data_IF_544125356320
#
_entry.id   IF_544125356320
#
_cell.length_a   1.000
_cell.length_b   1.000
_cell.length_c   1.000
_cell.angle_alpha   90.00
_cell.angle_beta   90.00
_cell.angle_gamma   90.00
#
_symmetry.space_group_name_H-M   'P 1'
#
loop_
_entity.id
_entity.type
_entity.pdbx_description
1 polymer ?
#
# COMPACT_ATOMS: atom_id res chain seq x y z
N UNK A 1 -24.67 -17.95 -2.42
CA UNK A 1 -24.35 -16.54 -3.31
C UNK A 1 -23.09 -17.00 -4.04
N UNK A 2 -23.13 -16.88 -5.47
CA UNK A 2 -21.87 -17.05 -6.40
C UNK A 2 -21.26 -16.17 -5.88
N UNK A 3 -20.08 -16.26 -5.39
CA UNK A 3 -18.82 -15.23 -5.08
C UNK A 3 -18.15 -15.39 -6.43
N UNK A 4 -18.30 -14.25 -7.55
CA UNK A 4 -16.93 -14.00 -8.07
C UNK A 4 -16.07 -13.85 -7.95
N UNK A 5 -14.76 -15.09 -8.41
CA UNK A 5 -14.04 -16.08 -8.49
C UNK A 5 -13.13 -14.78 -8.87
N UNK A 6 -12.83 -13.97 -7.90
CA UNK A 6 -11.76 -12.40 -8.73
C UNK A 6 -11.03 -12.50 -7.73
N UNK A 7 -9.73 -12.23 -7.66
CA UNK A 7 -8.23 -11.95 -6.66
C UNK A 7 -8.07 -10.55 -7.10
N UNK A 8 -7.36 -10.18 -8.09
CA UNK A 8 -7.31 -9.25 -8.88
C UNK A 8 -7.49 -8.39 -10.08
N UNK A 9 -8.30 -7.22 -10.35
CA UNK A 9 -9.18 -6.83 -11.01
C UNK A 9 -8.69 -5.48 -11.69
N UNK A 10 -8.99 -5.25 -12.95
CA UNK A 10 -8.80 -3.71 -13.51
C UNK A 10 -9.67 -2.65 -12.49
N UNK A 11 -10.62 -2.94 -12.12
CA UNK A 11 -11.47 -2.61 -11.25
C UNK A 11 -10.76 -2.15 -9.87
N UNK A 12 -9.98 -3.19 -8.99
CA UNK A 12 -9.67 -3.22 -7.71
C UNK A 12 -9.67 -4.51 -7.36
N UNK A 13 -9.52 -4.97 -5.93
CA UNK A 13 -9.46 -6.68 -5.87
C UNK A 13 -10.64 -6.41 -4.77
N UNK A 14 -11.05 -7.12 -4.80
CA UNK A 14 -12.49 -7.40 -3.41
C UNK A 14 -12.10 -7.03 -1.99
N UNK A 15 -10.93 -7.24 -1.63
CA UNK A 15 -10.60 -6.81 -0.26
C UNK A 15 -10.40 -5.30 -0.38
N UNK A 16 -10.03 -4.78 -1.30
CA UNK A 16 -10.36 -3.10 -1.24
C UNK A 16 -11.46 -2.65 -1.17
N UNK A 17 -12.44 -3.69 -1.59
CA UNK A 17 -14.00 -2.78 -1.47
C UNK A 17 -14.15 -3.49 0.15
N UNK A 18 -14.15 -4.87 0.37
CA UNK A 18 -15.33 -5.07 1.26
C UNK A 18 -14.41 -4.88 2.41
N UNK A 19 -13.05 -4.79 2.52
CA UNK A 19 -12.04 -5.03 3.84
C UNK A 19 -11.70 -3.55 4.01
N UNK A 20 -11.26 -2.30 3.04
CA UNK A 20 -11.19 -0.96 3.83
C UNK A 20 -12.45 0.10 3.37
N UNK A 21 -12.89 0.13 2.31
CA UNK A 21 -13.96 0.88 1.69
C UNK A 21 -15.55 0.52 2.18
N UNK A 22 -15.84 -0.34 2.49
CA UNK A 22 -16.91 -1.10 3.30
C UNK A 22 -17.03 -0.43 4.57
N UNK A 23 -15.74 -1.35 5.09
CA UNK A 23 -15.24 -1.15 6.39
C UNK A 23 -15.30 0.54 7.18
N UNK A 24 -14.94 1.35 6.60
CA UNK A 24 -14.83 2.68 6.23
C UNK A 24 -16.53 3.49 6.63
N UNK A 25 -17.20 2.84 5.54
CA UNK A 25 -18.24 3.23 5.11
C UNK A 25 -19.30 2.79 6.09
N UNK A 26 -19.00 1.83 6.93
CA UNK A 26 -19.80 1.61 8.01
C UNK A 26 -19.64 2.17 8.84
N UNK A 27 -18.42 2.73 9.36
CA UNK A 27 -17.68 3.39 11.11
C UNK A 27 -18.62 5.06 10.47
N UNK A 28 -18.44 5.43 9.36
CA UNK A 28 -18.81 6.74 8.86
C UNK A 28 -20.55 6.87 9.12
N UNK A 29 -21.13 5.90 8.83
CA UNK A 29 -23.11 6.00 8.96
C UNK A 29 -23.05 5.77 10.35
N UNK A 30 -22.40 5.19 11.00
CA UNK A 30 -22.19 4.94 12.52
C UNK A 30 -21.85 5.97 13.35
N UNK A 31 -21.13 7.62 12.75
CA UNK A 31 -20.17 7.90 13.21
C UNK A 31 -20.82 9.08 12.36
N UNK A 32 -22.33 9.40 12.68
CA UNK A 32 -22.65 10.92 11.68
C UNK A 32 -21.83 12.14 12.51
N UNK A 33 -20.73 12.56 11.74
CA UNK A 33 -20.79 13.93 11.98
C UNK A 33 -19.89 14.26 11.05
N UNK A 34 -19.42 15.72 10.86
CA UNK A 34 -18.50 16.84 9.99
C UNK A 34 -17.14 15.31 9.88
N UNK A 35 -16.33 14.82 8.64
CA UNK A 35 -15.08 14.55 8.68
C UNK A 35 -14.12 15.12 7.81
N UNK A 36 -12.80 15.15 8.42
CA UNK A 36 -11.57 15.23 7.55
C UNK A 36 -10.84 14.10 7.09
N UNK A 37 -10.53 13.76 6.40
CA UNK A 37 -9.66 12.73 5.98
C UNK A 37 -8.05 13.30 6.10
N UNK A 38 -7.32 12.76 6.57
CA UNK A 38 -5.53 13.18 6.68
C UNK A 38 -5.09 12.17 5.80
N UNK A 39 -4.63 12.45 4.72
CA UNK A 39 -3.19 11.68 3.75
C UNK A 39 -2.37 11.74 3.60
N UNK A 40 -1.68 11.12 3.64
CA UNK A 40 0.09 10.42 3.54
C UNK A 40 0.55 10.30 2.50
N UNK A 41 -0.32 11.07 1.22
CA UNK A 41 0.32 11.21 0.12
C UNK A 41 1.62 11.86 0.08
N UNK A 42 2.72 11.80 -0.40
CA UNK A 42 3.75 12.18 -0.71
C UNK A 42 3.98 13.45 -2.08
N UNK A 43 5.18 14.45 -2.32
CA UNK A 43 5.08 14.89 -3.36
C UNK A 43 5.12 14.21 -4.87
N UNK A 44 5.32 13.24 -4.59
CA UNK A 44 5.10 12.11 -5.92
C UNK A 44 3.78 11.45 -6.08
N UNK A 45 2.80 11.62 -5.20
CA UNK A 45 1.59 11.21 -5.43
C UNK A 45 0.36 12.51 -5.44
N UNK A 46 1.10 13.46 -6.07
CA UNK A 46 -0.03 14.49 -6.34
C UNK A 46 -1.40 14.07 -7.07
N UNK A 47 -0.78 13.42 -8.40
CA UNK A 47 -2.06 13.01 -8.96
C UNK A 47 -3.32 11.92 -8.11
N UNK A 48 -2.66 11.23 -7.73
CA UNK A 48 -3.71 10.42 -6.70
C UNK A 48 -4.05 11.09 -5.99
N UNK A 49 -3.37 11.74 -4.91
CA UNK A 49 -4.33 12.73 -3.85
C UNK A 49 -5.48 13.54 -5.09
N UNK A 50 -5.03 14.23 -5.86
CA UNK A 50 -6.16 14.92 -6.69
C UNK A 50 -7.47 13.55 -6.87
N UNK A 51 -7.31 13.15 -7.72
CA UNK A 51 -8.15 12.10 -7.97
C UNK A 51 -9.05 11.22 -7.09
N UNK A 52 -8.49 11.35 -5.95
CA UNK A 52 -8.58 10.69 -4.12
C UNK A 52 -9.87 11.84 -3.90
N UNK A 53 -9.53 13.11 -3.71
CA UNK A 53 -10.39 13.77 -3.40
C UNK A 53 -11.50 14.44 -4.40
N UNK A 54 -11.36 14.19 -5.46
CA UNK A 54 -12.72 14.15 -6.30
C UNK A 54 -13.36 13.16 -5.96
N UNK A 55 -12.88 12.07 -5.82
CA UNK A 55 -13.88 11.14 -6.02
C UNK A 55 -14.40 11.03 -4.29
N UNK A 56 -13.62 11.88 -3.26
CA UNK A 56 -14.46 11.90 -1.88
C UNK A 56 -14.88 13.18 -1.81
N UNK A 57 -15.33 14.22 -2.52
CA UNK A 57 -15.61 15.55 -2.61
C UNK A 57 -16.89 15.73 -1.90
N UNK A 58 -17.25 14.98 -0.98
CA UNK A 58 -18.62 15.19 0.45
C UNK A 58 -17.38 15.36 1.79
N UNK A 59 -16.05 15.40 1.59
CA UNK A 59 -15.16 15.13 2.84
C UNK A 59 -14.17 16.24 2.73
N UNK A 60 -14.03 16.75 3.90
CA UNK A 60 -12.75 17.83 3.94
C UNK A 60 -11.01 16.81 3.11
N UNK A 61 -10.77 17.33 3.10
CA UNK A 61 -8.97 16.76 3.14
C UNK A 61 -7.87 17.44 2.94
N UNK A 62 -7.19 16.95 4.45
CA UNK A 62 -5.77 17.00 4.64
C UNK A 62 -4.71 16.43 3.88
N UNK A 63 -3.27 17.17 3.09
CA UNK A 63 -2.20 16.56 2.52
C UNK A 63 -0.74 17.04 2.98
N UNK A 64 -0.46 16.78 4.39
CA UNK A 64 0.55 17.61 4.96
C UNK A 64 2.11 17.18 4.37
N UNK A 65 1.87 16.12 3.71
CA UNK A 65 3.33 15.33 3.32
C UNK A 65 3.56 16.42 1.45
N UNK A 66 2.51 16.34 0.93
CA UNK A 66 1.94 17.62 -0.11
C UNK A 66 2.67 18.82 -0.04
N UNK A 67 1.51 19.32 1.05
CA UNK A 67 1.49 21.01 1.12
C UNK A 67 2.90 20.94 2.08
N UNK A 68 3.77 20.21 2.41
CA UNK A 68 4.97 20.28 2.93
C UNK A 68 6.38 19.96 1.80
N UNK A 69 5.77 19.50 0.68
CA UNK A 69 6.89 19.47 -0.29
C UNK A 69 7.87 18.27 0.13
N UNK A 70 7.05 17.32 0.68
CA UNK A 70 7.80 16.14 1.58
C UNK A 70 7.81 14.79 0.70
N UNK A 71 8.83 14.35 0.20
CA UNK A 71 8.94 12.30 -0.03
C UNK A 71 9.16 11.88 0.67
N UNK A 72 8.46 10.46 0.56
CA UNK A 72 8.42 9.26 1.30
C UNK A 72 9.95 9.17 2.34
N UNK A 73 11.01 9.02 1.27
CA UNK A 73 12.28 9.00 2.10
C UNK A 73 12.51 9.95 3.19
N UNK A 74 11.92 11.16 2.81
CA UNK A 74 11.84 12.43 4.03
C UNK A 74 10.75 12.45 4.77
N UNK A 75 9.75 11.67 4.82
CA UNK A 75 8.71 11.79 5.91
C UNK A 75 9.15 10.07 6.67
N UNK A 76 10.11 9.31 6.21
CA UNK A 76 10.99 8.29 7.42
C UNK A 76 12.15 8.69 8.15
N UNK A 77 12.63 9.86 7.05
CA UNK A 77 13.79 10.58 8.07
C UNK A 77 13.11 11.06 9.61
N UNK A 78 12.00 12.15 8.99
CA UNK A 78 11.16 12.85 9.85
C UNK A 78 10.39 12.01 11.13
N UNK A 79 10.00 10.89 11.16
CA UNK A 79 9.56 9.72 11.59
C UNK A 79 10.80 9.38 12.97
N UNK A 80 11.91 8.83 11.96
CA UNK A 80 13.66 8.10 12.66
C UNK A 80 13.64 9.11 13.80
N UNK A 81 13.75 10.38 13.45
CA UNK A 81 13.99 11.67 14.57
C UNK A 81 13.55 11.50 15.61
N UNK A 82 11.94 11.46 15.13
CA UNK A 82 11.06 11.62 16.36
C UNK A 82 11.07 10.80 17.43
N UNK A 83 11.77 9.34 17.10
CA UNK A 83 11.49 8.04 17.76
C UNK A 83 11.06 7.50 17.26
N UNK A 84 10.04 7.74 16.14
CA UNK A 84 8.99 6.32 15.67
C UNK A 84 9.99 5.39 14.59
N UNK A 85 8.92 4.07 15.28
CA UNK A 85 9.37 3.24 14.52
C UNK A 85 8.91 3.01 13.66
N UNK A 86 9.56 2.35 12.32
CA UNK A 86 9.47 2.03 11.08
C UNK A 86 9.10 0.91 10.65
N UNK A 87 7.75 0.38 9.99
CA UNK A 87 7.28 -1.15 10.26
C UNK A 87 8.01 -2.20 9.51
N UNK A 88 8.58 -3.60 9.85
CA UNK A 88 9.41 -4.44 9.84
C UNK A 88 9.48 -4.68 8.15
N UNK A 89 8.44 -4.73 7.40
CA UNK A 89 8.25 -4.99 5.93
C UNK A 89 9.34 -3.71 5.46
N UNK A 90 9.79 -2.35 5.59
CA UNK A 90 10.61 -1.81 5.20
C UNK A 90 11.95 -2.21 5.36
N UNK A 91 12.69 -2.79 6.94
CA UNK A 91 13.57 -3.51 7.32
C UNK A 91 14.22 -4.23 5.76
N UNK A 92 12.28 -5.31 5.98
CA UNK A 92 13.06 -6.67 4.66
C UNK A 92 13.36 -6.32 3.52
N UNK A 93 13.25 -5.12 3.16
CA UNK A 93 13.46 -4.40 1.72
C UNK A 93 12.16 -4.17 0.93
N UNK A 94 11.24 -4.35 1.36
CA UNK A 94 10.04 -3.88 0.40
C UNK A 94 9.71 -2.91 0.58
N UNK A 95 9.01 -1.77 -0.29
CA UNK A 95 8.82 -0.54 -0.95
C UNK A 95 7.58 -0.37 0.33
N UNK A 96 6.92 -0.95 0.78
CA UNK A 96 5.52 -0.30 1.38
C UNK A 96 5.26 -1.97 2.49
N UNK A 97 4.36 -1.57 3.36
CA UNK A 97 3.86 -2.34 4.48
C UNK A 97 2.22 -2.90 3.82
N UNK A 98 2.60 -3.28 3.11
CA UNK A 98 1.35 -3.62 2.24
C UNK A 98 0.88 -5.22 3.06
N UNK A 99 -0.15 -5.69 2.85
CA UNK A 99 -0.73 -7.04 3.53
C UNK A 99 0.40 -8.04 3.04
N UNK A 100 1.05 -8.83 3.94
CA UNK A 100 1.56 -10.66 3.31
C UNK A 100 0.97 -10.94 2.53
N UNK A 101 1.59 -11.14 0.81
CA UNK A 101 0.75 -12.35 -0.24
C UNK A 101 -0.67 -11.23 -0.64
N UNK A 102 0.08 -9.98 -0.94
CA UNK A 102 -0.88 -9.12 -1.56
C UNK A 102 -1.31 -9.08 -2.80
N UNK A 103 -2.84 -9.70 -3.27
CA UNK A 103 -3.36 -9.88 -4.57
C UNK A 103 -2.75 -8.75 -5.73
N UNK A 104 -2.31 -7.58 -5.43
CA UNK A 104 -2.02 -6.72 -5.76
C UNK A 104 -0.15 -6.43 -6.15
N UNK A 105 0.19 -7.10 -5.50
CA UNK A 105 1.69 -7.26 -5.56
C UNK A 105 1.91 -7.77 -6.82
N UNK A 106 3.24 -7.17 -7.54
CA UNK A 106 3.68 -7.64 -9.21
C UNK A 106 4.81 -8.54 -8.73
N UNK A 107 5.00 -9.39 -10.31
CA UNK A 107 5.78 -10.15 -9.98
C UNK A 107 7.33 -10.72 -9.14
N UNK A 108 7.60 -9.24 -9.29
CA UNK A 108 8.97 -8.88 -8.03
C UNK A 108 8.60 -9.26 -6.66
N UNK A 109 7.69 -8.57 -6.28
CA UNK A 109 6.73 -8.79 -4.80
C UNK A 109 6.77 -10.09 -4.29
N UNK A 110 6.11 -10.91 -5.52
CA UNK A 110 5.58 -12.60 -5.62
C UNK A 110 6.52 -13.28 -5.38
N UNK A 111 7.49 -12.79 -6.45
CA UNK A 111 9.37 -13.73 -6.09
C UNK A 111 9.86 -13.73 -4.75
N UNK A 112 10.03 -12.03 -3.63
CA UNK A 112 10.75 -11.94 -2.95
C UNK A 112 9.51 -12.65 -1.42
N UNK A 113 8.40 -12.50 -1.68
CA UNK A 113 7.32 -13.32 -0.88
C UNK A 113 7.70 -14.61 -1.18
N UNK A 114 8.20 -15.55 -1.96
CA UNK A 114 8.23 -16.82 -2.75
C UNK A 114 9.49 -17.07 -1.66
N UNK A 115 10.48 -16.60 -1.23
CA UNK A 115 11.97 -16.44 -0.56
C UNK A 115 11.64 -16.51 1.08
N UNK A 116 10.86 -15.08 1.38
CA UNK A 116 11.03 -14.96 3.06
C UNK A 116 9.62 -15.08 3.46
N UNK A 117 8.51 -15.38 3.20
CA UNK A 117 7.53 -15.87 3.72
C UNK A 117 7.00 -17.91 2.33
N UNK A 118 7.49 -18.18 2.55
CA UNK A 118 7.38 -19.55 1.06
C UNK A 118 5.74 -20.33 1.97
N UNK A 119 5.22 -20.02 2.98
CA UNK A 119 3.60 -21.02 3.12
C UNK A 119 2.91 -19.71 2.45
N UNK A 120 3.35 -18.16 2.86
CA UNK A 120 2.59 -16.90 1.99
C UNK A 120 2.10 -17.67 0.60
N UNK A 121 3.24 -17.58 0.04
CA UNK A 121 3.30 -18.37 -1.35
C UNK A 121 2.74 -19.07 -1.66
N UNK A 122 2.70 -20.31 -1.33
CA UNK A 122 2.43 -21.54 -1.50
C UNK A 122 1.01 -21.83 -1.15
N UNK A 123 0.63 -21.29 -0.52
CA UNK A 123 -0.86 -21.18 0.00
C UNK A 123 -1.74 -19.99 -1.42
N UNK A 124 -0.91 -19.10 -1.27
CA UNK A 124 -2.03 -18.06 -2.40
C UNK A 124 -1.93 -18.75 -3.81
N UNK A 125 -0.44 -19.69 -4.20
CA UNK A 125 -0.29 -20.68 -5.82
C UNK A 125 -1.61 -21.40 -5.57
N UNK A 126 -1.77 -22.27 -4.65
CA UNK A 126 -3.09 -23.15 -4.42
C UNK A 126 -4.59 -22.40 -4.59
N UNK A 127 -4.56 -20.89 -4.12
CA UNK A 127 -5.37 -20.35 -3.62
C UNK A 127 -6.13 -19.72 -5.69
N UNK A 128 -4.73 -19.64 -6.28
CA UNK A 128 -5.21 -19.33 -7.28
C UNK A 128 -5.55 -20.43 -8.05
N UNK A 129 -5.21 -21.84 -8.18
CA UNK A 129 -5.88 -23.10 -8.62
C UNK A 129 -7.31 -23.05 -8.39
N UNK A 130 -7.89 -22.83 -7.19
CA UNK A 130 -8.90 -23.30 -6.77
C UNK A 130 -10.31 -22.07 -7.51
N UNK A 131 -9.67 -20.88 -7.47
CA UNK A 131 -10.20 -19.59 -7.99
C UNK A 131 -10.55 -19.67 -9.60
N UNK A 132 -9.37 -20.22 -10.09
CA UNK A 132 -9.33 -20.25 -11.74
C UNK A 132 -8.74 -18.81 -12.04
N UNK A 133 -8.28 -18.04 -11.49
CA UNK A 133 -7.70 -16.66 -11.32
C UNK A 133 -6.05 -16.35 -11.31
N UNK A 134 -5.43 -16.01 -11.68
CA UNK A 134 -4.16 -15.44 -10.73
C UNK A 134 -4.28 -13.77 -10.49
N UNK A 135 -3.18 -13.68 -9.32
CA UNK A 135 -3.08 -12.55 -8.77
C UNK A 135 -2.09 -11.06 -9.80
N UNK A 136 -1.21 -11.91 -10.79
CA UNK A 136 -0.53 -11.03 -11.63
C UNK A 136 -1.03 -10.78 -12.93
N UNK A 137 -2.25 -11.19 -12.84
CA UNK A 137 -2.58 -11.13 -14.25
C UNK A 137 -1.67 -12.22 -15.65
N UNK A 138 -2.19 -13.37 -15.57
CA UNK A 138 -1.49 -14.28 -16.83
C UNK A 138 -0.60 -15.21 -16.60
N UNK A 139 -0.24 -14.95 -15.50
CA UNK A 139 0.86 -16.08 -15.09
C UNK A 139 0.25 -16.50 -13.17
N UNK A 140 0.02 -17.52 -13.10
CA UNK A 140 -0.21 -18.51 -12.02
C UNK A 140 1.21 -17.88 -11.19
N UNK A 141 1.26 -17.91 -9.74
CA UNK A 141 2.50 -18.03 -8.70
C UNK A 141 2.94 -19.67 -9.02
N UNK A 142 2.88 -20.75 -9.22
CA UNK A 142 3.39 -21.75 -9.17
C UNK A 142 4.03 -21.93 -10.33
N UNK A 143 3.19 -21.16 -11.67
CA UNK A 143 3.96 -21.24 -13.25
C UNK A 143 5.14 -19.71 -12.91
N UNK A 144 4.94 -19.04 -11.83
CA UNK A 144 6.00 -17.98 -12.29
C UNK A 144 7.66 -17.94 -11.78
N UNK A 145 8.23 -17.87 -12.75
CA UNK A 145 9.64 -17.70 -13.30
C UNK A 145 10.40 -16.98 -11.83
N UNK A 146 11.57 -17.82 -11.41
CA UNK A 146 11.96 -17.21 -9.53
C UNK A 146 12.50 -15.44 -9.97
N UNK A 147 13.10 -15.26 -11.07
CA UNK A 147 14.02 -14.39 -11.53
C UNK A 147 13.36 -13.43 -12.12
N UNK A 148 11.45 -13.32 -12.03
CA UNK A 148 11.05 -12.42 -12.77
C UNK A 148 10.61 -11.25 -12.44
N UNK A 149 10.89 -10.04 -12.67
CA UNK A 149 10.16 -8.86 -12.05
C UNK A 149 11.20 -7.82 -11.15
N UNK A 150 10.84 -6.85 -10.91
CA UNK A 150 11.94 -6.07 -9.93
C UNK A 150 11.20 -6.11 -8.88
N UNK A 151 11.68 -5.73 -7.49
CA UNK A 151 11.34 -5.52 -6.74
C UNK A 151 12.32 -4.37 -5.76
N UNK A 152 13.55 -4.04 -6.33
CA UNK A 152 14.61 -3.18 -6.29
C UNK A 152 13.76 -1.48 -6.25
N UNK A 153 13.59 -1.32 -5.11
CA UNK A 153 12.73 -0.20 -4.68
C UNK A 153 13.27 0.23 -2.97
N UNK A 154 14.25 -0.10 -2.76
CA UNK A 154 14.32 -0.22 -1.19
C UNK A 154 14.15 1.73 -0.98
N UNK A 155 13.23 2.09 0.21
CA UNK A 155 12.92 3.44 0.58
C UNK A 155 14.28 3.64 1.66
N UNK A 156 15.08 4.28 1.16
CA UNK A 156 16.25 4.64 2.10
C UNK A 156 16.06 5.80 2.83
N UNK A 157 16.31 5.93 3.91
CA UNK A 157 16.17 7.34 5.15
C UNK A 157 16.64 8.25 3.93
N UNK A 158 16.10 9.27 4.19
CA UNK A 158 16.70 10.49 3.32
C UNK A 158 15.98 11.89 4.73
N UNK A 159 17.34 12.43 5.44
CA UNK A 159 17.19 13.49 5.51
C UNK A 159 17.50 15.20 5.85
N UNK A 160 16.70 15.69 4.39
CA UNK A 160 16.87 16.70 4.12
C UNK A 160 16.79 18.12 4.83
N UNK A 161 16.66 19.14 4.10
CA UNK A 161 16.83 20.55 5.17
C UNK A 161 15.42 20.70 5.39
N UNK A 162 14.32 20.13 4.47
CA UNK A 162 12.93 20.46 5.12
C UNK A 162 12.51 19.69 6.19
N UNK A 163 13.19 17.92 6.43
CA UNK A 163 12.99 17.19 7.42
C UNK A 163 13.73 17.61 8.87
N UNK A 164 15.15 18.71 8.72
CA UNK A 164 15.50 19.30 9.93
C UNK A 164 14.17 20.45 10.36
N UNK A 165 14.01 21.19 9.39
CA UNK A 165 13.53 22.36 9.56
C UNK A 165 11.85 22.16 10.78
N UNK A 166 11.40 20.71 10.00
CA UNK A 166 10.41 20.07 10.89
C UNK A 166 10.27 20.07 11.75
N UNK A 167 11.64 19.19 12.15
CA UNK A 167 12.09 18.31 13.50
C UNK A 167 13.06 19.78 14.26
N UNK A 168 13.03 20.68 14.01
CA UNK A 168 14.06 21.66 14.97
C UNK A 168 13.24 21.72 15.99
N UNK A 169 14.12 21.97 17.32
CA UNK A 169 13.16 21.75 18.61
C UNK A 169 12.95 20.71 19.71
N UNK A 170 12.59 19.83 18.57
CA UNK A 170 11.89 18.38 18.76
C UNK A 170 12.98 17.15 19.42
#
# INVERSE_FOLDING_TARGET
>A
MNFTHTMNTPFGAPCTRYLKKEVRKKWERENPDHHTYVWGFDVNEVKRAENTCKALSDYDHELPLIENGLTKEEAHGIANKLGLKRPIMYDMGYPNNNCIGCVKGGMGYWNKIRVDFPEVFDRRAKQEREIGRSCINGVFLDELEPNRGNINTEVMEDCTIACQLLTWNK
#
